data_IF_816672236469
#
_entry.id   IF_816672236469
#
_cell.length_a   1.000
_cell.length_b   1.000
_cell.length_c   1.000
_cell.angle_alpha   90.00
_cell.angle_beta   90.00
_cell.angle_gamma   90.00
#
_symmetry.space_group_name_H-M   'P 1'
#
loop_
_entity.id
_entity.type
_entity.pdbx_description
1 polymer ?
#
# COMPACT_ATOMS: atom_id res chain seq x y z
N UNK A 1 32.32 -27.38 63.70
CA UNK A 1 31.26 -27.92 62.98
C UNK A 1 31.33 -29.91 62.84
N UNK A 2 30.84 -30.47 63.79
CA UNK A 2 30.97 -32.27 63.35
C UNK A 2 29.73 -32.32 62.51
N UNK A 3 30.03 -32.86 61.41
CA UNK A 3 28.82 -33.62 60.67
C UNK A 3 28.75 -34.83 61.39
N UNK A 4 27.77 -34.87 62.06
CA UNK A 4 27.17 -36.45 62.23
C UNK A 4 26.70 -37.20 61.15
N UNK A 5 27.12 -38.23 61.06
CA UNK A 5 26.84 -39.00 60.74
C UNK A 5 25.65 -40.57 60.78
N UNK A 6 24.47 -40.16 60.31
CA UNK A 6 23.93 -41.51 61.11
C UNK A 6 23.17 -42.48 60.51
N UNK A 7 24.49 -43.07 60.81
CA UNK A 7 24.76 -44.77 60.19
C UNK A 7 25.10 -45.19 61.58
N UNK A 8 24.38 -45.28 62.34
CA UNK A 8 24.26 -46.07 64.43
C UNK A 8 24.15 -47.38 63.42
N UNK A 9 24.89 -48.39 63.95
CA UNK A 9 25.62 -49.98 63.69
C UNK A 9 24.02 -50.61 64.32
N UNK A 10 23.57 -51.47 63.23
CA UNK A 10 22.58 -52.49 63.80
C UNK A 10 22.27 -53.20 62.65
N UNK A 11 22.35 -54.73 62.94
CA UNK A 11 22.39 -55.76 61.73
C UNK A 11 20.96 -54.85 60.82
N UNK A 12 21.40 -55.50 59.56
CA UNK A 12 20.31 -54.89 58.21
C UNK A 12 18.88 -55.48 58.40
N UNK A 13 17.95 -55.38 59.10
CA UNK A 13 16.98 -55.96 59.36
C UNK A 13 16.05 -56.73 58.02
N UNK A 14 15.48 -57.49 57.81
CA UNK A 14 14.72 -57.66 56.46
C UNK A 14 13.70 -57.09 56.39
N UNK A 15 12.94 -56.59 57.47
CA UNK A 15 11.85 -55.71 57.77
C UNK A 15 11.99 -54.28 57.10
N UNK A 16 13.50 -53.70 57.83
CA UNK A 16 13.69 -52.39 57.12
C UNK A 16 13.86 -52.39 55.42
N UNK A 17 14.66 -53.39 55.08
CA UNK A 17 14.92 -53.37 53.50
C UNK A 17 13.13 -53.62 52.76
N UNK A 18 12.24 -53.99 53.46
CA UNK A 18 11.32 -54.20 53.11
C UNK A 18 10.53 -52.85 53.17
N UNK A 19 10.39 -52.35 53.91
CA UNK A 19 9.71 -51.13 54.18
C UNK A 19 10.75 -49.95 53.01
N UNK A 20 11.81 -49.95 53.09
CA UNK A 20 12.73 -49.03 51.91
C UNK A 20 12.43 -49.53 50.76
N UNK A 21 12.00 -51.19 50.20
CA UNK A 21 11.60 -51.27 48.71
C UNK A 21 10.34 -50.59 48.56
N UNK A 22 9.54 -50.70 49.39
CA UNK A 22 7.79 -49.88 49.55
C UNK A 22 8.03 -48.89 49.36
N UNK A 23 8.93 -48.17 50.08
CA UNK A 23 8.49 -46.61 49.69
C UNK A 23 9.18 -46.22 48.28
N UNK A 24 10.60 -46.65 47.86
CA UNK A 24 10.94 -46.52 47.08
C UNK A 24 10.21 -46.87 45.61
N UNK A 25 9.38 -48.25 45.81
CA UNK A 25 8.12 -48.51 44.79
C UNK A 25 7.12 -47.62 44.66
N UNK A 26 6.96 -47.17 46.25
CA UNK A 26 6.06 -45.51 45.98
C UNK A 26 5.74 -44.57 45.25
N UNK A 27 7.28 -44.26 45.56
CA UNK A 27 7.91 -42.96 44.86
C UNK A 27 8.49 -43.58 43.63
N UNK A 28 8.59 -44.35 43.02
CA UNK A 28 8.82 -44.53 41.46
C UNK A 28 7.22 -44.61 40.65
N UNK A 29 6.02 -45.21 41.53
CA UNK A 29 5.04 -45.18 41.23
C UNK A 29 4.20 -43.72 41.32
N UNK A 30 4.61 -42.81 42.39
CA UNK A 30 4.34 -41.28 41.91
C UNK A 30 5.29 -40.90 40.66
N UNK A 31 6.21 -40.94 40.41
CA UNK A 31 6.85 -40.36 39.42
C UNK A 31 6.53 -40.70 38.55
N UNK A 32 6.27 -41.91 37.97
CA UNK A 32 5.54 -42.50 36.66
C UNK A 32 4.50 -41.86 36.88
N UNK A 33 3.26 -41.61 37.71
CA UNK A 33 2.47 -40.69 37.35
C UNK A 33 1.83 -39.32 36.93
N UNK A 34 3.00 -38.56 37.64
CA UNK A 34 3.83 -37.25 37.47
C UNK A 34 3.73 -36.91 36.08
N UNK A 35 4.88 -38.20 35.49
CA UNK A 35 5.65 -38.23 34.08
C UNK A 35 4.33 -38.39 32.73
N UNK A 36 3.34 -39.19 33.46
CA UNK A 36 2.29 -39.47 33.13
C UNK A 36 1.75 -38.68 32.43
N UNK A 37 1.26 -37.52 33.85
CA UNK A 37 0.67 -36.32 33.38
C UNK A 37 0.79 -35.60 32.75
N UNK A 38 2.25 -34.71 32.88
CA UNK A 38 3.12 -33.91 32.28
C UNK A 38 2.79 -34.30 30.60
N UNK A 39 3.18 -35.41 30.22
CA UNK A 39 3.10 -36.12 29.29
C UNK A 39 1.62 -35.84 28.40
N UNK A 40 0.80 -36.31 29.31
CA UNK A 40 -0.93 -35.77 28.57
C UNK A 40 -0.95 -34.04 28.69
N UNK A 41 -0.78 -33.63 29.14
CA UNK A 41 -0.64 -32.22 29.56
C UNK A 41 0.22 -31.41 28.07
N UNK A 42 1.66 -32.09 27.97
CA UNK A 42 2.29 -31.68 26.56
C UNK A 42 1.65 -32.25 25.35
N UNK A 43 0.79 -33.03 25.41
CA UNK A 43 -0.24 -33.58 24.09
C UNK A 43 -0.96 -32.76 23.92
N UNK A 44 -1.93 -32.54 25.18
CA UNK A 44 -2.84 -31.18 24.90
C UNK A 44 -2.73 -30.19 24.41
N UNK A 45 -1.15 -29.22 24.58
CA UNK A 45 -0.57 -28.30 24.31
C UNK A 45 -0.31 -28.33 23.09
N UNK A 46 -0.21 -29.46 22.58
CA UNK A 46 0.71 -29.84 21.33
C UNK A 46 -0.75 -29.66 20.06
N UNK A 47 -1.86 -30.63 20.79
CA UNK A 47 -2.78 -30.49 20.00
C UNK A 47 -3.38 -29.02 19.65
N UNK A 48 -3.80 -28.23 20.67
CA UNK A 48 -4.00 -26.93 20.80
C UNK A 48 -3.66 -25.82 19.94
N UNK A 49 -2.16 -26.19 20.24
CA UNK A 49 -0.97 -25.46 19.13
C UNK A 49 -1.15 -25.32 17.64
N UNK A 50 -0.93 -26.90 17.20
CA UNK A 50 -1.63 -27.26 15.86
C UNK A 50 -2.75 -26.74 15.35
N UNK A 51 -3.73 -26.69 16.36
CA UNK A 51 -4.94 -25.76 16.10
C UNK A 51 -5.64 -24.51 15.32
N UNK A 52 -4.44 -23.96 16.36
CA UNK A 52 -4.17 -22.58 15.96
C UNK A 52 -2.63 -22.36 15.24
N UNK A 53 -1.95 -22.77 14.84
CA UNK A 53 -1.21 -23.08 13.46
C UNK A 53 -2.00 -23.50 12.00
N UNK A 54 -2.62 -23.95 12.09
CA UNK A 54 -3.59 -24.58 10.93
C UNK A 54 -4.67 -23.26 10.69
N UNK A 55 -4.98 -22.61 11.62
CA UNK A 55 -6.01 -21.59 11.48
C UNK A 55 -5.50 -20.20 10.95
N UNK A 56 -4.28 -20.34 11.49
CA UNK A 56 -3.37 -19.20 10.87
C UNK A 56 -2.87 -19.28 9.60
N UNK A 57 -2.45 -20.21 9.23
CA UNK A 57 -2.00 -20.94 7.79
C UNK A 57 -3.20 -20.76 6.77
N UNK A 58 -4.98 -20.73 7.23
CA UNK A 58 -5.80 -20.95 6.27
C UNK A 58 -6.27 -19.32 6.34
N UNK A 59 -6.01 -18.48 7.40
CA UNK A 59 -6.04 -16.62 7.30
C UNK A 59 -5.00 -16.24 6.74
N UNK A 60 -3.56 -16.67 6.40
CA UNK A 60 -2.36 -16.40 5.70
C UNK A 60 -3.08 -16.62 3.98
N UNK A 61 -3.74 -17.77 4.06
CA UNK A 61 -3.88 -17.94 2.10
C UNK A 61 -5.25 -17.32 1.96
N UNK A 62 -6.34 -17.11 3.41
CA UNK A 62 -7.48 -16.19 2.54
C UNK A 62 -6.84 -14.74 2.31
N UNK A 63 -5.83 -14.29 3.25
CA UNK A 63 -5.32 -13.12 2.77
C UNK A 63 -4.22 -12.21 1.89
N UNK A 64 -3.93 -13.58 1.49
CA UNK A 64 -2.65 -13.38 0.16
C UNK A 64 -3.80 -13.37 -1.10
N UNK A 65 -5.01 -14.26 -1.32
CA UNK A 65 -6.03 -14.36 -2.08
C UNK A 65 -6.36 -12.91 -2.26
N UNK A 66 -6.83 -11.95 -0.83
CA UNK A 66 -7.49 -11.30 -0.97
C UNK A 66 -6.47 -9.78 -1.55
N UNK A 67 -5.46 -10.11 -1.07
CA UNK A 67 -3.99 -9.15 -1.53
C UNK A 67 -3.77 -9.54 -3.17
N UNK A 68 -3.76 -11.04 -3.06
CA UNK A 68 -3.64 -10.76 -5.16
C UNK A 68 -4.94 -10.31 -5.89
N UNK A 69 -6.08 -10.08 -5.24
CA UNK A 69 -7.31 -9.66 -5.80
C UNK A 69 -7.30 -8.44 -6.08
N UNK A 70 -7.09 -7.50 -4.64
CA UNK A 70 -6.92 -6.00 -4.93
C UNK A 70 -5.88 -5.42 -5.50
N UNK A 71 -4.46 -6.06 -5.79
CA UNK A 71 -3.48 -5.82 -6.46
C UNK A 71 -3.80 -5.77 -8.35
N UNK A 72 -4.72 -6.65 -8.64
CA UNK A 72 -5.34 -7.10 -9.55
C UNK A 72 -6.50 -5.38 -9.91
N UNK A 73 -6.89 -5.06 -9.02
CA UNK A 73 -8.19 -4.12 -8.97
C UNK A 73 -7.11 -2.53 -9.33
N UNK A 74 -6.32 -2.87 -8.76
CA UNK A 74 -5.47 -1.72 -8.73
C UNK A 74 -4.88 -1.41 -10.24
N UNK A 75 -4.56 -2.67 -10.94
CA UNK A 75 -3.32 -2.07 -11.80
C UNK A 75 -4.94 -1.80 -12.90
N UNK A 76 -6.12 -2.54 -12.70
CA UNK A 76 -6.99 -1.82 -13.66
C UNK A 76 -7.89 -0.77 -13.29
N UNK A 77 -7.09 -0.39 -12.83
CA UNK A 77 -7.85 1.15 -12.48
C UNK A 77 -7.07 2.25 -12.31
N UNK A 78 -5.67 1.90 -12.40
CA UNK A 78 -4.59 2.60 -13.17
C UNK A 78 -4.93 2.59 -14.60
N UNK A 79 -4.84 1.79 -14.90
CA UNK A 79 -5.30 1.75 -16.92
C UNK A 79 -6.43 2.59 -16.93
N UNK A 80 -7.23 2.10 -15.96
CA UNK A 80 -8.74 2.91 -16.64
C UNK A 80 -8.38 4.88 -16.28
N UNK A 81 -7.59 5.17 -15.44
CA UNK A 81 -7.25 6.31 -15.22
C UNK A 81 -6.29 6.82 -16.39
N UNK A 82 -5.62 6.27 -16.74
CA UNK A 82 -4.34 6.58 -17.95
C UNK A 82 -5.25 6.83 -19.37
N UNK A 83 -6.09 5.50 -19.57
CA UNK A 83 -7.24 5.86 -20.39
C UNK A 83 -7.83 7.18 -20.36
N UNK A 84 -8.28 7.52 -19.52
CA UNK A 84 -9.17 8.61 -19.19
C UNK A 84 -8.74 9.99 -19.26
N UNK A 85 -6.93 9.69 -18.84
CA UNK A 85 -6.36 11.26 -19.51
C UNK A 85 -5.47 11.35 -20.41
N UNK A 86 -5.94 10.40 -21.21
CA UNK A 86 -5.21 10.07 -22.82
C UNK A 86 -6.89 10.78 -23.37
N UNK A 87 -7.86 10.45 -23.29
CA UNK A 87 -9.00 10.87 -23.50
C UNK A 87 -9.39 12.44 -23.22
N UNK A 88 -8.80 12.40 -22.37
CA UNK A 88 -9.08 14.11 -22.00
C UNK A 88 -8.40 14.95 -22.46
N UNK A 89 -6.71 14.59 -22.67
CA UNK A 89 -6.24 15.08 -23.98
C UNK A 89 -6.27 15.10 -25.25
N UNK A 90 -6.71 14.39 -25.23
CA UNK A 90 -7.57 14.17 -27.35
C UNK A 90 -8.56 15.40 -27.09
N UNK A 91 -9.73 15.47 -26.02
CA UNK A 91 -10.69 16.56 -25.77
C UNK A 91 -9.94 17.45 -25.59
N UNK A 92 -9.36 18.24 -24.77
CA UNK A 92 -7.99 19.82 -24.72
C UNK A 92 -8.08 19.62 -26.02
N UNK A 93 -6.99 18.57 -27.14
CA UNK A 93 -6.34 19.27 -27.89
C UNK A 93 -7.75 19.09 -29.53
N UNK A 94 -8.59 18.57 -29.38
CA UNK A 94 -9.42 18.54 -30.16
C UNK A 94 -10.42 20.03 -30.18
N UNK A 95 -10.51 20.28 -28.77
CA UNK A 95 -11.33 21.59 -28.05
C UNK A 95 -10.27 23.11 -28.80
N UNK A 96 -9.16 23.11 -28.74
CA UNK A 96 -8.16 23.50 -29.02
C UNK A 96 -7.45 23.53 -30.37
N UNK A 97 -8.29 22.71 -31.91
CA UNK A 97 -8.13 22.25 -32.89
C UNK A 97 -8.15 23.71 -33.64
N UNK A 98 -9.10 24.72 -33.03
CA UNK A 98 -9.54 25.90 -34.33
C UNK A 98 -8.96 27.13 -33.21
N UNK A 99 -8.25 26.88 -32.08
CA UNK A 99 -7.84 27.95 -31.15
C UNK A 99 -6.34 28.47 -31.56
N UNK A 100 -6.61 29.95 -32.05
CA UNK A 100 -4.77 30.24 -32.95
C UNK A 100 -4.37 31.49 -31.67
N UNK A 101 -3.59 31.12 -30.64
CA UNK A 101 -2.63 31.86 -30.30
C UNK A 101 -2.06 32.98 -30.75
N UNK A 102 -2.18 33.80 -30.44
CA UNK A 102 -1.57 35.34 -31.03
C UNK A 102 -0.50 35.80 -30.12
N UNK A 103 0.47 35.98 -29.65
CA UNK A 103 1.44 36.45 -29.33
C UNK A 103 2.17 38.14 -29.64
N UNK A 104 2.32 38.65 -28.35
CA UNK A 104 3.19 40.13 -29.16
C UNK A 104 1.55 41.45 -29.64
N UNK A 105 0.77 40.69 -29.41
CA UNK A 105 -0.72 41.95 -29.82
C UNK A 105 -0.59 43.40 -28.77
N UNK A 106 -0.32 44.50 -29.06
CA UNK A 106 -0.03 45.68 -28.51
C UNK A 106 -1.39 45.53 -27.69
N UNK A 107 -1.21 46.29 -26.20
CA UNK A 107 -1.77 46.45 -25.23
C UNK A 107 -3.24 47.18 -25.22
N UNK A 108 -2.81 48.44 -26.40
CA UNK A 108 -3.11 49.61 -26.96
C UNK A 108 -4.91 49.36 -27.30
N UNK A 109 -4.69 47.72 -28.08
CA UNK A 109 -5.87 47.04 -28.68
C UNK A 109 -7.10 46.38 -27.44
N UNK A 110 -7.71 47.41 -26.50
CA UNK A 110 -8.86 47.08 -25.65
C UNK A 110 -9.56 46.44 -26.09
N UNK A 111 -10.54 45.88 -25.14
CA UNK A 111 -11.36 44.72 -24.69
C UNK A 111 -12.63 45.02 -26.18
N UNK A 112 -12.96 46.58 -26.95
CA UNK A 112 -14.26 45.99 -27.84
C UNK A 112 -13.53 46.31 -29.04
N UNK A 113 -12.58 46.29 -29.37
CA UNK A 113 -12.25 46.30 -30.85
C UNK A 113 -11.07 45.09 -31.19
N UNK A 114 -10.94 44.09 -30.73
CA UNK A 114 -9.83 42.77 -30.52
C UNK A 114 -10.20 42.60 -32.41
N UNK A 115 -10.86 42.30 -32.39
CA UNK A 115 -11.28 41.20 -33.26
C UNK A 115 -11.22 42.20 -34.88
N UNK A 116 -11.72 43.58 -35.11
CA UNK A 116 -11.22 44.72 -35.99
C UNK A 116 -9.27 44.32 -35.81
N UNK A 117 -9.04 44.78 -35.41
CA UNK A 117 -7.21 44.61 -35.23
C UNK A 117 -6.86 42.98 -35.59
N UNK A 118 -7.79 41.80 -35.27
CA UNK A 118 -6.92 40.40 -35.95
C UNK A 118 -7.60 40.45 -37.31
N UNK A 119 -8.59 41.13 -37.74
CA UNK A 119 -9.00 40.86 -39.15
C UNK A 119 -7.71 42.15 -40.15
N UNK A 120 -7.57 43.13 -39.69
CA UNK A 120 -6.85 44.03 -40.18
C UNK A 120 -4.99 43.52 -40.23
N UNK A 121 -4.66 42.45 -38.93
CA UNK A 121 -3.85 41.96 -38.87
C UNK A 121 -3.72 40.68 -39.72
N UNK A 122 -4.64 39.83 -40.09
CA UNK A 122 -4.83 38.55 -41.31
C UNK A 122 -4.55 39.44 -42.89
N UNK A 123 -5.05 40.18 -43.03
CA UNK A 123 -4.88 41.14 -44.29
C UNK A 123 -3.90 41.46 -44.44
N UNK A 124 -2.77 42.29 -43.56
CA UNK A 124 -1.39 42.09 -43.82
C UNK A 124 -0.34 41.13 -43.54
N UNK A 125 -0.79 39.73 -43.08
CA UNK A 125 -0.46 38.70 -43.07
C UNK A 125 -0.29 38.12 -44.25
N UNK A 126 -1.93 37.64 -44.31
CA UNK A 126 -1.91 37.10 -45.74
C UNK A 126 -3.29 37.71 -46.67
N UNK A 127 -2.59 38.52 -47.45
CA UNK A 127 -3.26 39.17 -48.45
C UNK A 127 -4.54 38.90 -49.68
N UNK A 128 -4.20 37.34 -49.65
CA UNK A 128 -4.81 36.60 -50.37
C UNK A 128 -6.21 35.93 -50.05
N UNK A 129 -6.00 36.40 -48.56
CA UNK A 129 -7.46 35.79 -47.94
C UNK A 129 -8.67 36.82 -48.53
N UNK A 130 -9.63 36.39 -48.52
CA UNK A 130 -10.97 36.79 -48.23
C UNK A 130 -11.33 37.45 -47.10
N UNK A 131 -12.49 38.92 -47.16
CA UNK A 131 -12.47 38.64 -45.93
C UNK A 131 -13.85 38.40 -45.27
N UNK A 132 -14.97 37.50 -46.07
CA UNK A 132 -16.23 36.62 -45.82
C UNK A 132 -15.56 34.86 -45.44
N UNK A 133 -13.93 35.06 -45.37
CA UNK A 133 -13.81 33.69 -45.21
C UNK A 133 -13.36 32.99 -43.88
N UNK A 134 -12.75 34.17 -43.33
CA UNK A 134 -12.57 34.55 -41.59
C UNK A 134 -13.89 34.87 -40.95
N UNK A 135 -14.22 33.70 -40.16
CA UNK A 135 -15.25 33.38 -39.46
C UNK A 135 -14.84 33.28 -37.76
N UNK A 136 -14.88 34.81 -37.10
CA UNK A 136 -14.02 34.36 -35.58
C UNK A 136 -15.38 33.88 -34.65
N UNK A 137 -15.24 33.07 -33.63
CA UNK A 137 -16.32 32.76 -33.23
C UNK A 137 -16.30 33.52 -31.54
N UNK A 138 -15.19 33.83 -31.00
CA UNK A 138 -14.75 33.71 -29.64
C UNK A 138 -13.36 34.26 -29.50
N UNK A 139 -13.09 36.19 -29.85
CA UNK A 139 -11.58 36.33 -29.36
C UNK A 139 -11.77 36.93 -27.97
N UNK A 140 -10.58 36.39 -27.21
CA UNK A 140 -10.23 36.68 -25.32
C UNK A 140 -9.04 36.98 -25.37
N UNK A 141 -8.73 37.87 -24.52
CA UNK A 141 -7.47 38.06 -24.27
C UNK A 141 -7.14 37.33 -23.21
N UNK A 142 -6.11 36.26 -22.84
CA UNK A 142 -5.68 35.70 -22.20
C UNK A 142 -4.76 35.79 -20.95
N UNK A 143 -5.21 36.27 -19.97
CA UNK A 143 -4.21 36.97 -18.82
C UNK A 143 -3.07 36.24 -18.98
N UNK A 144 -2.00 36.55 -18.15
CA UNK A 144 -0.68 35.27 -17.87
C UNK A 144 -1.28 34.60 -16.98
N UNK A 145 -0.47 32.86 -17.23
CA UNK A 145 -1.26 32.42 -16.61
C UNK A 145 -0.21 32.24 -15.27
N UNK A 146 -0.91 32.84 -13.88
CA UNK A 146 -0.41 32.85 -12.84
C UNK A 146 -0.25 31.65 -12.23
N UNK A 147 1.33 31.79 -11.94
CA UNK A 147 2.32 30.56 -11.49
C UNK A 147 1.18 29.15 -12.18
N UNK A 148 1.89 28.44 -13.20
CA UNK A 148 1.98 27.14 -13.79
C UNK A 148 1.99 26.47 -12.65
N UNK A 149 0.74 25.79 -11.59
CA UNK A 149 1.53 24.58 -10.29
C UNK A 149 1.67 23.42 -11.32
N UNK A 150 2.06 23.28 -12.21
CA UNK A 150 2.77 21.89 -13.10
C UNK A 150 3.76 21.57 -12.76
N UNK A 151 4.54 22.44 -12.32
CA UNK A 151 5.95 22.03 -11.24
C UNK A 151 6.29 21.48 -10.08
N UNK A 152 5.15 22.03 -9.17
CA UNK A 152 5.16 21.35 -7.87
C UNK A 152 4.42 19.92 -7.43
N UNK A 153 3.61 19.30 -8.62
CA UNK A 153 3.35 18.20 -8.58
C UNK A 153 4.20 17.06 -8.83
N UNK A 154 5.37 17.82 -10.19
CA UNK A 154 6.35 16.34 -10.36
C UNK A 154 7.48 16.59 -9.56
N UNK A 155 7.75 17.70 -8.71
CA UNK A 155 9.02 18.16 -7.67
C UNK A 155 8.22 17.10 -6.19
N UNK A 156 6.94 17.22 -5.80
CA UNK A 156 6.12 16.43 -4.97
C UNK A 156 6.40 14.78 -4.88
N UNK A 157 5.97 14.30 -6.09
CA UNK A 157 6.43 13.06 -6.67
C UNK A 157 7.63 12.85 -6.66
N UNK A 158 8.22 13.40 -6.92
CA UNK A 158 9.60 13.21 -6.42
C UNK A 158 10.47 12.92 -5.77
N UNK A 159 9.82 13.72 -4.59
CA UNK A 159 10.39 13.34 -3.42
C UNK A 159 9.39 12.58 -2.35
N UNK A 160 8.68 11.94 -2.89
CA UNK A 160 7.74 10.60 -2.22
C UNK A 160 8.33 9.33 -2.73
N UNK A 161 10.07 9.11 -3.58
CA UNK A 161 10.68 7.83 -3.74
C UNK A 161 11.91 9.15 -2.60
N UNK A 162 11.72 7.96 -1.19
CA UNK A 162 12.82 8.30 -0.67
C UNK A 162 13.88 7.59 -0.53
N UNK A 163 15.06 7.53 0.26
CA UNK A 163 16.49 6.84 -0.56
C UNK A 163 16.15 5.28 0.57
#
# INVERSE_FOLDING_TARGET
MAIEDPLAEGPVTRTFLEALFRELREDFAALRRDVASDVKAIKKDLGELGQRVDSLERAGEWREEELSAHSKELLEFRDKNEGLLLRLEEHENHSRHSNIRIRGAPLQADAGKFEDYILQFFRQVVPALEEESVILDLTQRVGRPSKCLRTSLRASLLSAKGP
#
